data_IF_892479682976
#
_entry.id   IF_892479682976
#
_cell.length_a   1.000
_cell.length_b   1.000
_cell.length_c   1.000
_cell.angle_alpha   90.00
_cell.angle_beta   90.00
_cell.angle_gamma   90.00
#
_symmetry.space_group_name_H-M   'P 1'
#
loop_
_entity.id
_entity.type
_entity.pdbx_description
1 polymer ?
#
# COMPACT_ATOMS: atom_id res chain seq x y z
N UNK A 1 17.28 -14.79 5.64
CA UNK A 1 18.05 -13.48 5.62
C UNK A 1 16.96 -12.63 6.38
N UNK A 2 17.95 -11.24 6.02
CA UNK A 2 17.55 -10.42 7.11
C UNK A 2 16.62 -9.41 6.30
N UNK A 3 15.01 -8.76 6.44
CA UNK A 3 14.08 -8.65 6.16
C UNK A 3 14.59 -7.16 6.23
N UNK A 4 14.46 -6.00 5.17
CA UNK A 4 14.46 -5.10 4.91
C UNK A 4 13.46 -3.97 5.95
N UNK A 5 13.69 -3.22 6.47
CA UNK A 5 12.63 -1.93 7.33
C UNK A 5 11.43 -1.99 6.78
N UNK A 6 11.13 -1.55 5.31
CA UNK A 6 9.94 -1.89 4.30
C UNK A 6 9.11 -2.70 4.64
N UNK A 7 10.05 -4.01 4.41
CA UNK A 7 9.29 -4.94 3.80
C UNK A 7 8.54 -5.67 5.46
N UNK A 8 9.36 -5.53 6.70
CA UNK A 8 8.29 -5.78 8.30
C UNK A 8 7.39 -4.84 8.12
N UNK A 9 7.08 -3.35 7.49
CA UNK A 9 6.26 -2.95 7.92
C UNK A 9 4.84 -3.38 6.95
N UNK A 10 5.47 -3.83 5.43
CA UNK A 10 4.48 -4.34 4.86
C UNK A 10 3.97 -5.48 5.48
N UNK A 11 5.19 -6.41 5.89
CA UNK A 11 4.01 -7.75 6.91
C UNK A 11 3.40 -7.94 8.02
N UNK A 12 3.56 -6.22 8.56
CA UNK A 12 2.66 -5.58 9.87
C UNK A 12 1.04 -5.39 9.15
N UNK A 13 1.18 -4.71 8.06
CA UNK A 13 0.19 -4.39 7.61
C UNK A 13 -0.78 -5.79 6.36
N UNK A 14 0.62 -6.56 6.26
CA UNK A 14 -0.61 -7.36 5.69
C UNK A 14 -1.43 -8.45 6.78
N UNK A 15 -0.65 -8.36 8.39
CA UNK A 15 -0.93 -9.34 9.04
C UNK A 15 -2.07 -8.33 9.24
N UNK A 16 -2.85 -7.42 9.84
CA UNK A 16 -4.27 -7.00 9.60
C UNK A 16 -5.21 -7.03 9.11
N UNK A 17 -4.34 -6.62 7.36
CA UNK A 17 -5.48 -7.20 6.22
C UNK A 17 -6.41 -8.36 6.79
N UNK A 18 -5.56 -9.58 7.10
CA UNK A 18 -5.83 -11.14 7.26
C UNK A 18 -6.69 -10.94 8.35
N UNK A 19 -7.16 -10.01 9.20
CA UNK A 19 -7.87 -10.04 9.93
C UNK A 19 -9.26 -9.83 9.62
N UNK A 20 -9.64 -8.94 8.25
CA UNK A 20 -11.00 -9.26 7.96
C UNK A 20 -11.44 -10.28 6.73
N UNK A 21 -10.89 -11.78 6.63
CA UNK A 21 -10.84 -12.37 6.38
C UNK A 21 -11.47 -12.42 4.76
N UNK A 22 -12.78 -12.63 5.04
CA UNK A 22 -13.65 -12.69 3.36
C UNK A 22 -14.22 -11.52 3.10
N UNK A 23 -14.22 -10.34 3.85
CA UNK A 23 -14.84 -8.99 3.75
C UNK A 23 -13.50 -8.35 2.56
N UNK A 24 -12.35 -8.76 2.45
CA UNK A 24 -11.50 -7.81 2.24
C UNK A 24 -10.39 -9.18 1.16
N UNK A 25 -10.46 -8.06 -0.05
CA UNK A 25 -9.62 -8.42 -0.96
C UNK A 25 -7.95 -7.94 -1.45
N UNK A 26 -6.88 -8.31 -1.47
CA UNK A 26 -6.09 -7.57 -1.45
C UNK A 26 -4.82 -7.77 -2.24
N UNK A 27 -3.69 -7.24 -2.79
CA UNK A 27 -2.72 -7.84 -3.75
C UNK A 27 -1.58 -7.01 -3.87
N UNK A 28 -0.35 -7.49 -4.13
CA UNK A 28 0.85 -6.83 -4.29
C UNK A 28 1.05 -6.79 -5.50
N UNK A 29 1.02 -5.15 -6.04
CA UNK A 29 1.24 -5.01 -7.52
C UNK A 29 2.57 -5.08 -7.82
N UNK A 30 3.24 -6.05 -9.04
CA UNK A 30 4.84 -6.28 -9.24
C UNK A 30 4.88 -4.99 -10.34
N UNK A 31 5.70 -3.81 -10.72
CA UNK A 31 5.84 -3.02 -11.09
C UNK A 31 7.18 -2.73 -11.77
N UNK A 32 7.42 -4.67 -12.43
CA UNK A 32 8.42 -4.63 -13.29
C UNK A 32 8.19 -4.61 -14.64
N UNK A 33 9.25 -3.63 -15.45
CA UNK A 33 9.19 -3.14 -16.36
C UNK A 33 7.69 -2.37 -17.87
N UNK A 34 6.67 -3.04 -17.21
CA UNK A 34 4.89 -2.58 -17.90
C UNK A 34 4.18 -1.71 -17.15
N UNK A 35 4.65 -1.50 -15.79
CA UNK A 35 3.57 -0.62 -14.71
C UNK A 35 4.29 -0.05 -14.78
N UNK A 36 3.53 0.86 -14.20
CA UNK A 36 3.62 2.23 -13.92
C UNK A 36 4.58 2.92 -12.40
N UNK A 37 4.77 4.17 -12.75
CA UNK A 37 5.90 4.13 -11.42
C UNK A 37 5.06 4.93 -10.16
N UNK A 38 5.39 4.63 -9.22
CA UNK A 38 4.79 5.20 -8.24
C UNK A 38 3.59 4.37 -7.54
N UNK A 39 3.03 3.09 -7.89
CA UNK A 39 2.33 2.39 -7.66
C UNK A 39 2.17 1.67 -6.13
N UNK A 40 1.11 2.13 -5.12
CA UNK A 40 1.24 2.06 -3.83
C UNK A 40 1.59 0.01 -3.57
N UNK A 41 2.26 -0.13 -2.66
CA UNK A 41 2.80 -1.26 -1.86
C UNK A 41 1.43 -2.45 -2.07
N UNK A 42 0.40 -2.80 -1.83
CA UNK A 42 -0.77 -3.13 -1.61
C UNK A 42 -1.95 -2.41 -2.15
N UNK A 43 -2.66 -3.03 -3.09
CA UNK A 43 -4.05 -2.73 -3.54
C UNK A 43 -4.92 -3.83 -3.18
N UNK A 44 -6.43 -3.12 -3.17
CA UNK A 44 -7.08 -4.05 -2.55
C UNK A 44 -8.81 -3.34 -2.47
N UNK A 45 -9.52 -4.20 -2.19
CA UNK A 45 -11.06 -3.59 -1.74
C UNK A 45 -11.65 -4.39 -0.82
N UNK A 46 -12.42 -3.29 0.32
CA UNK A 46 -12.72 -3.78 1.25
C UNK A 46 -14.34 -3.24 1.47
N UNK A 47 -15.11 -4.18 1.42
CA UNK A 47 -16.77 -4.23 1.46
C UNK A 47 -17.41 -3.25 -0.05
N UNK A 48 -16.61 -3.53 -1.30
CA UNK A 48 -16.79 -2.50 -2.11
C UNK A 48 -16.04 -1.49 -2.27
N UNK A 49 -14.96 -0.99 -1.65
CA UNK A 49 -14.41 0.36 -1.16
C UNK A 49 -12.81 0.01 -1.90
N UNK A 50 -12.22 0.70 -2.60
CA UNK A 50 -10.87 0.44 -3.59
C UNK A 50 -9.93 1.28 -2.33
N UNK A 51 -9.50 0.30 -2.16
CA UNK A 51 -8.09 0.60 -0.94
C UNK A 51 -6.26 0.35 -1.50
N UNK A 52 -5.63 1.33 -1.11
CA UNK A 52 -4.54 1.16 -1.78
C UNK A 52 -3.94 1.88 -0.42
N UNK A 53 -2.50 0.98 0.33
CA UNK A 53 -1.18 1.07 1.21
C UNK A 53 0.13 1.29 0.56
N UNK A 54 0.80 2.33 0.33
CA UNK A 54 2.27 2.78 0.36
C UNK A 54 2.86 2.81 1.87
N UNK A 55 3.73 1.53 1.94
CA UNK A 55 4.52 1.50 2.77
C UNK A 55 6.13 1.52 3.16
N UNK A 56 6.36 2.50 4.21
CA UNK A 56 7.68 3.26 4.30
C UNK A 56 7.75 2.78 5.63
N UNK A 57 9.47 2.91 6.01
CA UNK A 57 10.62 2.46 7.08
C UNK A 57 10.91 3.71 7.56
N UNK A 58 10.60 4.14 8.73
CA UNK A 58 11.92 5.32 9.16
C UNK A 58 11.25 6.26 9.41
N UNK A 59 11.94 7.40 8.62
CA UNK A 59 12.14 8.67 7.84
C UNK A 59 11.96 9.06 6.45
N UNK A 60 11.73 7.73 5.52
CA UNK A 60 11.61 7.62 4.51
C UNK A 60 10.27 8.18 3.46
N UNK A 61 10.19 9.44 3.36
CA UNK A 61 9.06 9.45 2.76
C UNK A 61 8.75 9.47 0.70
N UNK A 62 7.39 9.71 0.83
CA UNK A 62 6.67 9.45 -0.43
C UNK A 62 7.68 9.75 -1.55
N UNK A 63 7.64 9.27 -2.71
CA UNK A 63 8.04 10.51 -4.01
C UNK A 63 6.93 10.94 -4.48
N UNK A 64 7.32 11.62 -5.50
CA UNK A 64 6.46 12.60 -6.36
C UNK A 64 5.53 11.81 -7.10
N UNK A 65 5.78 10.15 -7.64
CA UNK A 65 5.14 9.48 -8.07
C UNK A 65 4.18 9.10 -7.09
N UNK A 66 4.63 8.91 -6.19
CA UNK A 66 3.99 8.02 -5.08
C UNK A 66 2.95 8.91 -4.37
N UNK A 67 2.85 10.25 -4.22
CA UNK A 67 2.00 11.31 -4.00
C UNK A 67 0.95 11.57 -4.66
N UNK A 68 1.45 11.60 -6.37
CA UNK A 68 0.28 11.53 -7.68
C UNK A 68 -0.77 9.87 -7.64
N UNK A 69 0.03 8.87 -7.58
CA UNK A 69 -0.68 7.80 -7.55
C UNK A 69 -1.72 8.03 -6.56
N UNK A 70 -1.51 8.75 -4.85
CA UNK A 70 -2.15 8.19 -3.75
C UNK A 70 -3.16 9.23 -4.06
N UNK A 71 -3.04 10.35 -4.68
CA UNK A 71 -4.00 11.75 -5.09
C UNK A 71 -5.07 11.30 -5.76
N UNK A 72 -4.30 10.07 -6.95
CA UNK A 72 -5.72 9.58 -7.88
C UNK A 72 -6.34 8.78 -7.50
N UNK A 73 -6.08 8.09 -6.57
CA UNK A 73 -6.74 7.04 -5.55
C UNK A 73 -8.01 7.71 -4.86
N UNK A 74 -7.59 8.66 -4.14
CA UNK A 74 -8.12 9.36 -3.32
C UNK A 74 -9.62 10.30 -3.99
N UNK A 75 -9.23 11.22 -4.79
CA UNK A 75 -10.02 11.79 -6.05
C UNK A 75 -10.65 10.88 -6.55
N UNK A 76 -10.27 9.62 -6.95
CA UNK A 76 -11.85 8.49 -7.34
C UNK A 76 -12.45 7.72 -6.94
N UNK A 77 -12.57 8.21 -5.47
CA UNK A 77 -13.42 7.87 -4.36
C UNK A 77 -12.87 6.59 -3.77
N UNK A 78 -11.81 6.52 -3.83
CA UNK A 78 -10.56 5.31 -2.59
C UNK A 78 -10.12 5.96 -1.76
N UNK A 79 -9.35 5.19 -1.05
CA UNK A 79 -8.68 5.34 -0.35
C UNK A 79 -7.45 4.51 0.11
N UNK A 80 -6.19 6.18 0.03
CA UNK A 80 -4.96 5.69 0.40
C UNK A 80 -4.16 6.53 1.40
N UNK A 81 -3.19 5.22 1.87
CA UNK A 81 -2.77 5.61 2.94
C UNK A 81 -1.21 5.22 2.87
N UNK A 82 -0.64 6.16 3.34
CA UNK A 82 1.46 6.23 3.74
C UNK A 82 1.11 5.36 4.98
N UNK A 83 1.32 4.57 5.70
CA UNK A 83 1.70 3.43 6.58
C UNK A 83 3.58 3.04 6.73
N UNK A 84 4.01 3.80 8.13
CA UNK A 84 4.98 3.09 8.80
C UNK A 84 5.22 2.41 9.84
N UNK A 85 6.16 1.93 10.65
CA UNK A 85 5.93 1.44 11.87
C UNK A 85 5.70 2.81 13.19
N UNK A 86 5.67 3.94 12.73
CA UNK A 86 5.41 5.12 13.47
C UNK A 86 4.09 5.31 13.13
N UNK A 87 3.18 5.03 12.70
CA UNK A 87 1.77 5.04 12.86
C UNK A 87 0.63 3.98 12.22
#
# INVERSE_FOLDING_TARGET
MAMTPEKKVKQTVTKYLKEYGNDIYYFYPTTGGYGRSGVPDIIGCYKGMFFAVECKAGKNTTTKLQELEIAKVNNAGGKAWVVSEQN
#
